data_IF_257135246377
#
_entry.id   IF_257135246377
#
_cell.length_a   1.000
_cell.length_b   1.000
_cell.length_c   1.000
_cell.angle_alpha   90.00
_cell.angle_beta   90.00
_cell.angle_gamma   90.00
#
_symmetry.space_group_name_H-M   'P 1'
#
loop_
_entity.id
_entity.type
_entity.pdbx_description
1 polymer ?
#
# COMPACT_ATOMS: atom_id res chain seq x y z
N UNK A 1 -45.11 65.12 -1.71
CA UNK A 1 -43.86 65.42 -2.45
C UNK A 1 -42.76 64.49 -1.25
N UNK A 2 -43.32 63.54 -0.44
CA UNK A 2 -41.84 62.92 0.63
C UNK A 2 -41.93 61.26 -0.41
N UNK A 3 -43.14 60.65 -0.71
CA UNK A 3 -43.19 59.73 -1.84
C UNK A 3 -41.88 59.52 -3.01
N UNK A 4 -42.01 60.83 -3.82
CA UNK A 4 -41.30 61.23 -5.28
C UNK A 4 -39.89 60.93 -4.92
N UNK A 5 -39.67 61.70 -3.98
CA UNK A 5 -37.73 61.82 -2.87
C UNK A 5 -37.28 60.14 -2.53
N UNK A 6 -38.57 59.06 -1.97
CA UNK A 6 -37.90 58.30 -2.05
C UNK A 6 -37.53 57.06 -2.69
N UNK A 7 -38.39 57.26 -3.91
CA UNK A 7 -38.29 56.41 -5.40
C UNK A 7 -37.04 57.15 -5.82
N UNK A 8 -36.74 58.26 -5.97
CA UNK A 8 -35.23 58.97 -6.59
C UNK A 8 -34.00 58.58 -6.14
N UNK A 9 -34.26 58.47 -4.46
CA UNK A 9 -33.21 57.77 -3.94
C UNK A 9 -32.98 56.01 -3.90
N UNK A 10 -34.15 55.19 -3.82
CA UNK A 10 -34.15 53.42 -4.30
C UNK A 10 -33.19 53.50 -5.86
N UNK A 11 -33.62 54.27 -6.61
CA UNK A 11 -33.06 54.50 -7.94
C UNK A 11 -31.66 54.72 -8.21
N UNK A 12 -31.04 55.60 -7.39
CA UNK A 12 -29.45 55.60 -7.38
C UNK A 12 -29.07 54.84 -6.58
N UNK A 13 -29.36 54.28 -5.13
CA UNK A 13 -29.19 53.08 -4.56
C UNK A 13 -28.60 51.90 -5.22
N UNK A 14 -29.47 51.79 -6.47
CA UNK A 14 -29.77 50.78 -7.38
C UNK A 14 -28.83 50.89 -8.16
N UNK A 15 -28.78 51.93 -8.80
CA UNK A 15 -27.28 52.45 -9.83
C UNK A 15 -26.22 52.17 -9.47
N UNK A 16 -26.31 52.55 -8.28
CA UNK A 16 -24.73 52.25 -7.56
C UNK A 16 -23.88 51.05 -7.40
N UNK A 17 -24.75 50.11 -7.63
CA UNK A 17 -24.88 48.71 -7.27
C UNK A 17 -24.49 47.62 -8.16
N UNK A 18 -24.85 47.91 -9.16
CA UNK A 18 -24.43 48.01 -10.65
C UNK A 18 -22.86 48.12 -11.55
N UNK A 19 -22.06 49.30 -10.91
CA UNK A 19 -21.23 49.75 -11.28
C UNK A 19 -19.73 49.21 -10.02
N UNK A 20 -20.24 48.16 -9.38
CA UNK A 20 -19.07 47.12 -8.86
C UNK A 20 -18.61 45.80 -9.13
N UNK A 21 -18.61 45.90 -10.94
CA UNK A 21 -18.08 44.89 -11.36
C UNK A 21 -17.12 45.54 -12.52
N UNK A 22 -16.10 46.43 -11.61
CA UNK A 22 -14.77 46.05 -12.87
C UNK A 22 -14.50 45.07 -12.95
N UNK A 23 -14.76 44.42 -13.83
CA UNK A 23 -13.83 43.02 -14.71
C UNK A 23 -12.58 43.62 -14.66
N UNK A 24 -11.63 43.49 -13.74
CA UNK A 24 -10.16 43.12 -13.69
C UNK A 24 -9.84 42.51 -14.72
N UNK A 25 -9.01 42.97 -15.72
CA UNK A 25 -8.27 42.76 -16.84
C UNK A 25 -7.56 41.95 -16.06
N UNK A 26 -7.63 40.65 -16.56
CA UNK A 26 -6.83 39.05 -16.17
C UNK A 26 -5.60 39.67 -16.73
N UNK A 27 -4.44 39.85 -16.53
CA UNK A 27 -3.55 40.50 -17.60
C UNK A 27 -3.33 39.02 -18.32
N UNK A 28 -3.29 39.09 -19.78
CA UNK A 28 -3.23 37.94 -20.32
C UNK A 28 -1.28 37.41 -20.39
N UNK A 29 -0.82 37.49 -20.25
CA UNK A 29 0.52 37.19 -19.28
C UNK A 29 0.47 36.51 -17.79
N UNK A 30 0.42 35.46 -18.31
CA UNK A 30 0.31 34.48 -17.03
C UNK A 30 2.16 34.89 -16.05
N UNK A 31 1.49 35.39 -14.48
CA UNK A 31 2.49 35.74 -13.39
C UNK A 31 3.43 34.55 -13.40
N UNK A 32 2.72 33.06 -13.60
CA UNK A 32 3.71 31.68 -13.55
C UNK A 32 4.73 32.02 -14.50
N UNK A 33 5.76 31.61 -13.91
CA UNK A 33 6.61 31.64 -15.35
C UNK A 33 6.14 30.29 -16.09
N UNK A 34 6.55 30.61 -17.06
CA UNK A 34 6.36 29.12 -18.02
C UNK A 34 6.95 28.01 -17.81
N UNK A 35 6.12 27.08 -17.44
CA UNK A 35 6.76 25.90 -16.53
C UNK A 35 7.57 25.32 -17.54
N UNK A 36 8.50 24.92 -17.74
CA UNK A 36 9.81 24.81 -18.41
C UNK A 36 9.33 23.37 -19.63
N UNK A 37 8.77 23.18 -20.59
CA UNK A 37 7.62 22.11 -21.03
C UNK A 37 9.02 21.10 -21.26
N UNK A 38 10.33 21.12 -21.19
CA UNK A 38 11.43 20.49 -21.35
C UNK A 38 11.13 19.39 -20.35
N UNK A 39 10.22 18.44 -20.41
CA UNK A 39 9.83 17.44 -19.77
C UNK A 39 11.61 16.49 -20.07
N UNK A 40 11.79 16.15 -18.76
CA UNK A 40 13.56 15.31 -18.26
C UNK A 40 13.40 14.30 -19.34
N UNK A 41 14.49 13.35 -19.41
CA UNK A 41 14.33 12.41 -19.92
C UNK A 41 13.88 11.20 -19.13
N UNK A 42 13.84 11.35 -17.90
CA UNK A 42 13.04 10.65 -16.59
C UNK A 42 11.63 10.98 -16.79
N UNK A 43 11.44 12.24 -17.02
CA UNK A 43 9.74 11.98 -17.19
C UNK A 43 9.24 12.13 -18.35
N UNK A 44 9.98 11.50 -19.61
CA UNK A 44 9.70 11.11 -21.02
C UNK A 44 9.30 9.52 -20.88
N UNK A 45 10.44 8.98 -20.02
CA UNK A 45 10.40 7.68 -19.91
C UNK A 45 9.43 6.92 -18.88
N UNK A 46 9.25 8.01 -17.73
CA UNK A 46 7.85 7.31 -16.65
C UNK A 46 6.65 7.27 -17.44
N UNK A 47 6.60 8.39 -19.06
CA UNK A 47 5.10 8.85 -18.82
C UNK A 47 4.87 7.11 -20.10
N UNK A 48 6.05 6.78 -20.60
CA UNK A 48 6.10 6.04 -21.72
C UNK A 48 5.67 4.97 -20.98
N UNK A 49 6.29 4.50 -20.15
CA UNK A 49 6.53 3.08 -19.80
C UNK A 49 5.25 2.74 -18.26
N UNK A 50 5.22 3.78 -17.80
CA UNK A 50 4.50 3.79 -16.19
C UNK A 50 2.68 4.50 -16.58
N UNK A 51 3.44 5.83 -16.85
CA UNK A 51 1.63 6.57 -17.31
C UNK A 51 0.25 5.95 -17.85
N UNK A 52 1.30 5.60 -19.29
CA UNK A 52 0.43 5.86 -20.82
C UNK A 52 -0.17 4.40 -20.60
N UNK A 53 0.54 3.11 -20.01
CA UNK A 53 0.28 1.49 -20.15
C UNK A 53 -0.82 1.09 -18.69
N UNK A 54 -0.34 1.90 -17.56
CA UNK A 54 -1.40 1.52 -16.53
C UNK A 54 -1.88 3.00 -15.50
N UNK A 55 -2.15 4.03 -16.56
CA UNK A 55 -3.19 5.31 -16.94
C UNK A 55 -2.71 5.89 -15.25
N UNK A 56 -1.47 5.55 -14.61
CA UNK A 56 -1.31 6.21 -13.33
C UNK A 56 0.39 7.05 -13.57
N UNK A 57 -0.16 8.62 -12.93
CA UNK A 57 1.09 9.44 -12.54
C UNK A 57 1.84 9.08 -12.46
N UNK A 58 3.28 9.47 -12.16
CA UNK A 58 4.22 9.21 -11.31
C UNK A 58 4.06 9.95 -10.51
N UNK A 59 5.14 10.52 -9.50
CA UNK A 59 4.95 11.78 -8.69
C UNK A 59 6.52 11.42 -7.99
N UNK A 60 7.53 11.99 -8.55
CA UNK A 60 8.61 11.97 -7.88
C UNK A 60 9.54 13.29 -7.38
N UNK A 61 9.07 14.37 -7.50
CA UNK A 61 9.20 15.14 -7.20
C UNK A 61 7.48 16.35 -6.61
N UNK A 62 7.95 16.39 -5.78
CA UNK A 62 6.65 16.99 -4.84
C UNK A 62 7.27 18.09 -3.46
N UNK A 63 6.73 19.05 -3.07
CA UNK A 63 7.17 19.62 -1.97
C UNK A 63 6.95 19.24 -0.46
N UNK A 64 7.39 19.65 0.43
CA UNK A 64 7.05 19.47 1.82
C UNK A 64 5.64 19.67 2.67
N UNK A 65 4.67 19.74 1.78
CA UNK A 65 3.17 19.69 2.24
C UNK A 65 2.37 18.74 1.54
N UNK A 66 3.39 17.87 0.97
CA UNK A 66 2.90 16.13 0.68
C UNK A 66 3.29 15.22 1.70
N UNK A 67 4.34 15.59 2.37
CA UNK A 67 4.81 14.62 3.36
C UNK A 67 3.95 15.19 4.19
N UNK A 68 3.49 13.81 5.15
CA UNK A 68 3.32 13.60 6.33
C UNK A 68 4.13 13.99 7.95
N UNK A 69 3.44 14.97 8.66
CA UNK A 69 4.18 15.54 9.58
C UNK A 69 4.73 14.93 10.53
N UNK A 70 4.32 14.00 10.70
CA UNK A 70 5.21 12.78 11.51
C UNK A 70 6.18 11.85 11.10
N UNK A 71 6.64 11.78 9.60
CA UNK A 71 7.43 11.19 8.58
C UNK A 71 8.76 11.74 8.57
N UNK A 72 9.71 11.51 8.63
CA UNK A 72 11.07 12.05 7.70
C UNK A 72 10.58 11.44 6.32
N UNK A 73 9.69 11.69 6.15
CA UNK A 73 9.77 11.15 4.13
C UNK A 73 10.15 12.72 3.24
N UNK A 74 11.32 11.98 2.08
CA UNK A 74 11.51 13.26 1.33
C UNK A 74 11.69 12.42 0.17
N UNK A 75 11.59 13.48 -1.20
CA UNK A 75 11.57 13.14 -2.79
C UNK A 75 12.89 12.33 -2.43
N UNK A 76 12.81 11.04 -3.20
CA UNK A 76 13.50 10.37 -3.93
C UNK A 76 15.18 10.95 -4.43
N UNK A 77 16.13 10.53 -4.63
CA UNK A 77 17.38 10.89 -5.32
C UNK A 77 16.53 10.39 -7.38
N UNK A 78 16.81 11.34 -7.98
CA UNK A 78 16.44 10.84 -9.49
C UNK A 78 17.08 9.59 -9.96
N UNK A 79 18.29 9.36 -9.51
CA UNK A 79 19.02 8.09 -10.29
C UNK A 79 18.16 6.86 -10.09
N UNK A 80 17.59 7.12 -8.96
CA UNK A 80 16.89 5.32 -8.15
C UNK A 80 15.59 5.60 -8.49
N UNK A 81 14.67 6.44 -9.25
CA UNK A 81 13.37 6.36 -9.72
C UNK A 81 13.36 5.54 -10.38
N UNK A 82 14.01 5.30 -11.94
CA UNK A 82 13.95 4.22 -12.50
C UNK A 82 14.07 3.01 -12.42
N UNK A 83 15.09 2.47 -11.07
CA UNK A 83 15.59 1.29 -11.02
C UNK A 83 14.25 1.13 -10.11
N UNK A 84 13.13 1.36 -9.53
CA UNK A 84 12.68 1.48 -8.43
C UNK A 84 11.13 1.30 -9.38
N UNK A 85 10.60 2.20 -10.44
CA UNK A 85 9.76 1.41 -11.19
C UNK A 85 9.96 0.06 -12.01
N UNK A 86 11.16 0.48 -12.81
CA UNK A 86 11.78 -1.16 -13.82
C UNK A 86 10.94 -2.10 -12.92
N UNK A 87 11.35 -2.51 -11.24
CA UNK A 87 11.04 -3.56 -10.69
C UNK A 87 9.73 -3.25 -10.28
N UNK A 88 8.80 -2.41 -10.11
CA UNK A 88 7.90 -2.28 -9.96
C UNK A 88 6.42 -2.30 -10.73
N UNK A 89 6.93 -2.27 -12.35
CA UNK A 89 6.55 -2.85 -13.52
C UNK A 89 6.96 -4.40 -13.40
N UNK A 90 7.85 -4.88 -13.35
CA UNK A 90 8.10 -6.14 -13.95
C UNK A 90 7.55 -7.19 -12.55
N UNK A 91 7.56 -7.38 -11.54
CA UNK A 91 7.35 -8.07 -10.28
C UNK A 91 5.68 -7.33 -9.83
N UNK A 92 5.16 -6.01 -9.91
CA UNK A 92 3.85 -5.99 -9.82
C UNK A 92 2.97 -5.66 -10.64
N UNK A 93 3.09 -4.49 -11.42
CA UNK A 93 2.61 -4.24 -12.55
C UNK A 93 1.78 -5.40 -13.11
N UNK A 94 2.83 -5.57 -13.86
CA UNK A 94 3.04 -6.71 -14.90
C UNK A 94 2.28 -7.85 -14.27
N UNK A 95 1.74 -8.28 -12.93
CA UNK A 95 0.81 -9.53 -12.76
C UNK A 95 -0.75 -9.31 -13.11
N UNK A 96 -1.42 -8.08 -13.35
CA UNK A 96 -2.10 -7.32 -13.44
C UNK A 96 -2.97 -6.79 -15.49
N UNK A 97 -1.88 -7.61 -15.50
CA UNK A 97 -1.40 -7.43 -17.12
C UNK A 97 -1.72 -8.20 -18.16
N UNK A 98 -1.61 -9.35 -17.46
CA UNK A 98 -1.56 -11.30 -17.86
C UNK A 98 -2.78 -11.23 -18.38
N UNK A 99 -2.99 -11.27 -19.08
CA UNK A 99 -3.80 -11.90 -20.27
C UNK A 99 -4.65 -13.80 -19.99
N UNK A 100 -3.91 -14.32 -19.99
CA UNK A 100 -3.79 -15.70 -19.17
C UNK A 100 -4.64 -15.57 -17.66
N UNK A 101 -4.35 -14.76 -17.13
CA UNK A 101 -5.29 -14.88 -15.63
C UNK A 101 -6.14 -13.45 -15.95
N UNK A 102 -6.47 -12.72 -16.25
CA UNK A 102 -7.82 -11.33 -16.57
C UNK A 102 -7.96 -11.50 -17.61
N UNK A 103 -9.81 -11.81 -18.04
CA UNK A 103 -10.74 -11.85 -18.76
C UNK A 103 -9.86 -10.65 -19.91
N UNK A 104 -9.51 -9.75 -19.66
CA UNK A 104 -9.25 -8.33 -19.78
C UNK A 104 -7.41 -7.89 -19.56
N UNK A 105 -6.94 -7.46 -20.44
CA UNK A 105 -5.59 -6.74 -19.83
C UNK A 105 -5.42 -5.40 -19.65
N UNK A 106 -6.72 -5.26 -19.42
CA UNK A 106 -7.29 -3.34 -19.25
C UNK A 106 -7.60 -3.56 -17.71
N UNK A 107 -6.94 -4.74 -16.67
CA UNK A 107 -7.49 -4.97 -15.35
C UNK A 107 -7.13 -3.94 -14.89
N UNK A 108 -5.81 -3.18 -14.82
CA UNK A 108 -5.22 -1.72 -14.07
C UNK A 108 -5.71 -0.74 -14.48
N UNK A 109 -6.02 -0.33 -16.06
CA UNK A 109 -6.78 0.58 -16.61
C UNK A 109 -8.50 0.53 -16.15
N UNK A 110 -8.98 -0.50 -15.99
CA UNK A 110 -10.14 -0.74 -15.66
C UNK A 110 -10.31 -0.16 -14.12
N UNK A 111 -9.30 -0.52 -13.31
CA UNK A 111 -9.45 -0.35 -11.68
C UNK A 111 -8.13 0.52 -11.50
N UNK A 112 -8.13 1.90 -12.22
CA UNK A 112 -6.70 2.66 -12.48
C UNK A 112 -6.52 2.96 -10.69
N UNK A 113 -5.01 2.82 -10.70
CA UNK A 113 -4.06 3.80 -9.81
C UNK A 113 -3.97 5.11 -10.29
N UNK A 114 -4.14 6.31 -9.70
CA UNK A 114 -4.31 7.85 -10.17
C UNK A 114 -2.93 7.95 -9.76
N UNK A 115 -1.79 7.85 -9.13
CA UNK A 115 -0.32 7.97 -8.89
C UNK A 115 0.11 7.36 -8.53
N UNK A 116 1.08 6.94 -8.61
CA UNK A 116 2.75 6.68 -7.73
C UNK A 116 3.21 7.52 -7.32
N UNK A 117 3.45 7.48 -5.50
CA UNK A 117 4.26 8.90 -5.48
C UNK A 117 5.48 7.94 -4.57
N UNK A 118 6.64 8.13 -5.06
CA UNK A 118 8.03 7.95 -4.78
C UNK A 118 8.63 8.76 -3.57
N UNK A 119 8.90 7.96 -2.21
CA UNK A 119 9.30 8.83 -1.16
C UNK A 119 11.18 8.24 -1.12
N UNK A 120 12.16 8.95 -1.00
CA UNK A 120 13.63 8.39 -0.94
C UNK A 120 13.61 7.20 0.37
N UNK A 121 13.07 8.07 1.65
CA UNK A 121 13.60 7.14 2.75
C UNK A 121 12.27 6.54 3.39
N UNK A 122 12.41 5.60 4.45
CA UNK A 122 11.20 5.08 5.32
C UNK A 122 10.27 5.61 6.20
N UNK A 123 9.19 5.12 5.67
CA UNK A 123 7.72 5.93 6.53
C UNK A 123 7.91 4.65 7.75
N UNK A 124 8.39 5.54 8.66
CA UNK A 124 9.07 5.32 10.11
C UNK A 124 7.77 6.44 10.84
N UNK A 125 7.28 5.43 11.78
CA UNK A 125 6.52 5.85 13.04
C UNK A 125 6.93 6.06 14.07
N UNK A 126 6.53 7.03 14.98
CA UNK A 126 6.77 7.03 16.51
C UNK A 126 7.45 6.08 17.04
N UNK A 127 7.08 4.62 16.83
CA UNK A 127 7.60 3.80 17.57
C UNK A 127 8.68 3.04 16.84
N UNK A 128 8.93 3.51 15.34
CA UNK A 128 10.29 3.14 14.80
C UNK A 128 9.66 1.95 14.02
N UNK A 129 8.50 1.63 13.79
CA UNK A 129 8.22 0.49 13.11
C UNK A 129 7.91 0.92 11.67
N UNK A 130 8.44 0.10 10.47
CA UNK A 130 8.71 0.93 9.69
C UNK A 130 6.94 0.07 8.45
N UNK A 131 6.10 1.32 8.27
CA UNK A 131 5.00 0.75 7.63
C UNK A 131 5.02 0.85 6.00
N UNK A 132 4.69 -0.25 5.80
CA UNK A 132 5.01 0.02 4.02
C UNK A 132 3.82 0.54 3.32
N UNK A 133 2.74 1.04 3.98
CA UNK A 133 2.19 1.68 3.11
C UNK A 133 1.55 3.46 4.19
N UNK A 134 0.87 4.17 3.47
CA UNK A 134 0.09 5.17 4.43
C UNK A 134 -1.54 4.66 4.66
N UNK A 135 -1.82 4.57 5.82
CA UNK A 135 -3.02 4.65 6.02
C UNK A 135 -4.00 5.43 5.85
N UNK A 136 -3.60 6.38 5.67
CA UNK A 136 -4.44 7.63 5.33
C UNK A 136 -4.66 8.11 4.35
N UNK A 137 -3.68 7.87 3.26
CA UNK A 137 -4.43 7.49 1.95
C UNK A 137 -5.40 7.32 1.05
N UNK A 138 -5.51 8.32 0.05
CA UNK A 138 -6.72 7.27 -0.85
C UNK A 138 -6.36 6.10 -1.50
N UNK A 139 -7.29 5.41 -1.52
CA UNK A 139 -7.16 3.69 -1.83
C UNK A 139 -6.29 3.34 -3.57
N UNK A 140 -6.72 4.39 -3.67
CA UNK A 140 -6.29 4.65 -5.26
C UNK A 140 -4.77 5.69 -5.84
N UNK A 141 -4.36 5.55 -4.62
CA UNK A 141 -3.18 5.94 -4.49
C UNK A 141 -1.70 4.97 -3.92
N UNK A 142 -0.58 5.03 -5.00
CA UNK A 142 0.25 3.89 -4.78
C UNK A 142 1.63 4.62 -3.90
N UNK A 143 1.80 4.29 -2.31
CA UNK A 143 3.17 5.29 -1.76
C UNK A 143 4.55 4.13 -1.92
N UNK A 144 5.41 4.65 -2.66
CA UNK A 144 6.31 3.98 -2.67
C UNK A 144 7.94 4.23 -1.66
N UNK A 145 7.91 3.78 -0.61
CA UNK A 145 9.15 4.02 0.09
C UNK A 145 10.24 3.53 0.16
N UNK A 146 11.57 4.06 0.54
CA UNK A 146 12.58 3.37 0.58
C UNK A 146 13.13 3.33 -0.72
N UNK A 147 12.90 4.35 -1.91
CA UNK A 147 13.67 4.31 -2.89
C UNK A 147 14.81 4.52 -2.92
N UNK A 148 15.42 5.36 -2.17
CA UNK A 148 16.94 5.51 -2.02
C UNK A 148 17.98 4.43 -2.12
N UNK A 149 17.07 3.67 -0.87
CA UNK A 149 18.07 2.18 -0.39
C UNK A 149 17.90 1.19 -1.57
N UNK A 150 16.82 1.25 -2.42
CA UNK A 150 16.34 0.07 -3.16
C UNK A 150 17.55 -0.46 -3.84
N UNK A 151 17.94 -1.55 -4.31
CA UNK A 151 18.72 -2.18 -4.88
C UNK A 151 18.16 -3.38 -5.70
N UNK A 152 18.31 -3.59 -7.06
CA UNK A 152 17.41 -4.52 -7.66
C UNK A 152 17.72 -6.28 -7.37
N UNK A 153 19.18 -5.89 -6.97
CA UNK A 153 19.92 -7.39 -6.36
C UNK A 153 19.86 -7.63 -4.94
N UNK A 154 19.08 -6.80 -4.40
CA UNK A 154 18.45 -7.21 -2.96
C UNK A 154 17.68 -7.80 -2.66
N UNK A 155 17.69 -9.14 -2.43
CA UNK A 155 15.71 -9.83 -2.59
C UNK A 155 14.90 -9.00 -1.18
N UNK A 156 15.67 -9.00 -0.24
CA UNK A 156 14.86 -8.06 1.38
C UNK A 156 14.19 -6.56 0.79
N UNK A 157 14.91 -5.55 -0.56
CA UNK A 157 14.51 -4.63 -1.08
C UNK A 157 13.47 -5.12 -2.11
N UNK A 158 13.22 -5.94 -3.40
CA UNK A 158 12.88 -5.95 -3.66
C UNK A 158 11.32 -7.01 -2.79
N UNK A 159 11.72 -7.62 -2.14
CA UNK A 159 10.45 -8.39 -1.42
C UNK A 159 9.65 -7.18 -0.85
N UNK A 160 10.20 -6.04 0.39
CA UNK A 160 9.71 -4.75 0.49
C UNK A 160 9.10 -4.44 -0.10
N UNK A 161 9.28 -3.86 -1.40
CA UNK A 161 8.56 -3.41 -3.02
C UNK A 161 7.14 -3.82 -3.51
N UNK A 162 7.02 -5.43 -2.93
CA UNK A 162 6.17 -5.71 -3.81
C UNK A 162 5.20 -5.96 -2.83
N UNK A 163 5.92 -6.37 -1.51
CA UNK A 163 4.73 -6.24 -0.43
C UNK A 163 3.94 -5.39 -0.01
N UNK A 164 4.91 -3.89 0.13
CA UNK A 164 3.86 -2.42 -0.06
C UNK A 164 3.00 -2.43 -1.02
N UNK A 165 3.54 -2.43 -2.49
CA UNK A 165 2.76 -2.41 -3.51
C UNK A 165 1.18 -3.12 -3.60
N UNK A 166 1.67 -4.85 -3.52
CA UNK A 166 0.47 -5.87 -3.39
C UNK A 166 -0.45 -5.10 -2.29
N UNK A 167 0.11 -4.86 -0.86
CA UNK A 167 -1.06 -4.25 0.10
C UNK A 167 -2.06 -3.24 -0.44
N UNK A 168 -1.42 -2.24 -0.63
CA UNK A 168 -1.98 -1.00 -1.50
C UNK A 168 -3.17 -1.20 -2.63
N UNK A 169 -2.45 -2.20 -3.58
CA UNK A 169 -3.47 -2.44 -4.46
C UNK A 169 -4.57 -3.20 -4.17
N UNK A 170 -4.03 -4.25 -3.01
CA UNK A 170 -5.22 -5.60 -2.39
C UNK A 170 -6.41 -4.38 -1.64
N UNK A 171 -6.06 -3.52 -0.90
CA UNK A 171 -6.95 -2.44 -0.22
C UNK A 171 -7.59 -1.63 -1.40
N UNK A 172 -6.94 -1.13 -2.56
CA UNK A 172 -8.11 -0.57 -3.63
C UNK A 172 -8.93 -1.17 -4.31
N UNK A 173 -8.57 -2.96 -4.84
CA UNK A 173 -9.29 -4.00 -5.40
C UNK A 173 -10.56 -4.22 -4.09
N UNK A 174 -10.33 -4.07 -3.04
CA UNK A 174 -11.06 -4.14 -1.77
C UNK A 174 -12.37 -3.11 -1.49
N UNK A 175 -11.76 -2.27 -2.03
CA UNK A 175 -12.88 -0.65 -1.80
C UNK A 175 -13.37 -0.42 -3.42
N UNK A 176 -13.33 -1.63 -4.68
CA UNK A 176 -14.17 -1.68 -5.81
C UNK A 176 -14.91 -2.87 -5.58
N UNK A 177 -14.26 -3.70 -5.00
CA UNK A 177 -15.25 -5.10 -4.73
C UNK A 177 -15.41 -5.27 -2.89
N UNK A 178 -16.33 -4.40 -2.09
CA UNK A 178 -16.53 -4.65 -0.80
C UNK A 178 -16.26 -6.56 -0.33
N UNK A 179 -15.88 -6.32 0.49
CA UNK A 179 -16.21 -7.51 1.21
C UNK A 179 -16.85 -7.77 2.73
N UNK A 180 -17.32 -8.67 2.94
CA UNK A 180 -17.93 -8.68 3.94
C UNK A 180 -17.06 -8.79 5.28
N UNK A 181 -16.97 -7.53 5.50
CA UNK A 181 -16.34 -6.99 6.87
C UNK A 181 -16.77 -7.72 8.39
N UNK A 182 -18.16 -7.35 8.56
CA UNK A 182 -18.54 -8.06 9.64
C UNK A 182 -18.18 -9.96 9.61
N UNK A 183 -18.31 -10.53 9.38
CA UNK A 183 -18.14 -11.33 8.79
C UNK A 183 -16.46 -11.97 9.15
N UNK A 184 -15.53 -11.16 8.44
CA UNK A 184 -14.45 -10.96 8.49
C UNK A 184 -13.45 -11.34 9.50
N UNK A 185 -14.71 -9.84 10.54
CA UNK A 185 -14.43 -9.71 12.65
C UNK A 185 -14.60 -10.66 12.60
N UNK A 186 -15.61 -11.63 12.17
CA UNK A 186 -16.10 -12.66 13.25
C UNK A 186 -14.98 -14.02 13.30
N UNK A 187 -14.22 -14.17 12.49
CA UNK A 187 -13.09 -15.23 12.06
C UNK A 187 -12.10 -15.07 13.49
N UNK A 188 -12.08 -14.59 13.77
CA UNK A 188 -11.06 -14.35 15.32
C UNK A 188 -11.07 -13.35 16.67
N UNK A 189 -10.69 -13.14 17.22
CA UNK A 189 -10.63 -12.16 18.56
C UNK A 189 -10.18 -10.93 17.82
N UNK A 190 -11.20 -10.35 18.63
CA UNK A 190 -10.63 -8.67 18.58
C UNK A 190 -9.32 -8.75 19.07
N UNK A 191 -7.96 -8.94 18.91
CA UNK A 191 -6.81 -8.29 18.72
C UNK A 191 -6.50 -7.08 17.72
N UNK A 192 -7.22 -6.31 17.43
CA UNK A 192 -6.70 -5.10 16.45
C UNK A 192 -5.99 -3.86 17.48
N UNK A 193 -5.00 -3.30 16.82
CA UNK A 193 -4.83 -1.85 17.64
C UNK A 193 -4.70 -0.85 16.39
N UNK A 194 -5.42 0.42 17.37
CA UNK A 194 -4.61 1.29 15.87
C UNK A 194 -3.38 2.49 16.19
N UNK A 195 -2.52 1.93 16.53
CA UNK A 195 -1.19 1.78 16.88
C UNK A 195 -0.25 0.75 16.76
N UNK A 196 0.98 1.21 16.34
CA UNK A 196 2.37 -0.25 16.46
C UNK A 196 3.02 -0.49 17.73
N UNK A 197 2.35 0.73 18.65
CA UNK A 197 2.73 0.52 19.78
C UNK A 197 2.81 -1.04 20.63
N UNK A 198 1.72 -2.22 20.36
CA UNK A 198 1.94 -3.07 21.04
C UNK A 198 2.36 -4.73 20.46
N UNK A 199 3.36 -4.13 19.56
CA UNK A 199 3.94 -4.79 18.66
C UNK A 199 5.06 -4.31 18.11
N UNK A 200 5.58 -2.82 18.38
CA UNK A 200 6.86 -2.64 17.97
C UNK A 200 8.20 -2.96 18.91
N UNK A 201 8.06 -3.66 20.02
CA UNK A 201 9.40 -4.62 20.38
C UNK A 201 9.68 -5.67 19.62
N UNK A 202 8.47 -6.41 19.17
CA UNK A 202 8.51 -7.66 18.71
C UNK A 202 9.04 -7.27 16.69
N UNK A 203 9.26 -5.84 16.48
CA UNK A 203 9.46 -5.97 15.17
C UNK A 203 10.65 -5.19 15.33
N UNK A 204 11.45 -4.40 16.00
CA UNK A 204 12.38 -3.83 16.39
C UNK A 204 13.09 -5.37 16.55
N UNK A 205 12.68 -6.28 17.45
CA UNK A 205 13.57 -7.57 17.62
C UNK A 205 14.22 -8.46 16.13
N UNK A 206 12.78 -8.42 15.19
CA UNK A 206 13.63 -8.82 14.37
C UNK A 206 14.56 -7.85 13.11
N UNK A 207 14.46 -6.62 13.32
CA UNK A 207 15.35 -5.89 12.25
C UNK A 207 16.23 -5.92 13.11
N UNK A 208 16.76 -5.58 14.00
CA UNK A 208 17.97 -6.01 14.83
C UNK A 208 18.79 -7.32 14.88
N UNK A 209 17.96 -7.76 14.36
CA UNK A 209 18.81 -9.78 14.49
C UNK A 209 18.92 -10.06 12.94
N UNK A 210 18.71 -9.07 12.04
CA UNK A 210 18.96 -9.03 10.62
C UNK A 210 17.95 -9.73 10.13
N UNK A 211 16.45 -10.51 10.54
CA UNK A 211 15.72 -11.11 10.58
C UNK A 211 14.03 -10.20 9.12
N UNK A 212 14.76 -8.52 8.91
CA UNK A 212 13.76 -7.58 8.46
C UNK A 212 12.51 -8.64 7.65
N UNK A 213 13.13 -9.14 6.73
CA UNK A 213 11.98 -10.11 5.90
C UNK A 213 10.71 -10.41 6.39
N UNK A 214 11.21 -11.47 8.08
CA UNK A 214 10.44 -12.05 8.72
C UNK A 214 9.87 -11.09 9.59
N UNK A 215 10.08 -9.75 10.30
CA UNK A 215 9.53 -9.02 10.34
C UNK A 215 8.44 -7.80 9.46
N UNK A 216 9.01 -8.17 8.24
CA UNK A 216 7.97 -7.63 7.55
C UNK A 216 6.34 -7.93 6.81
N UNK A 217 7.04 -9.49 7.09
CA UNK A 217 6.06 -10.93 7.02
C UNK A 217 5.41 -11.94 7.88
N UNK A 218 5.81 -13.28 6.88
CA UNK A 218 5.34 -14.06 8.25
C UNK A 218 5.92 -14.20 9.14
N UNK A 219 5.93 -14.04 10.39
CA UNK A 219 6.41 -14.59 11.57
C UNK A 219 5.89 -14.94 13.14
N UNK A 220 6.23 -15.34 13.92
CA UNK A 220 6.15 -16.42 15.02
C UNK A 220 5.16 -15.46 15.90
N UNK A 221 5.40 -13.80 16.37
CA UNK A 221 4.71 -13.01 16.55
C UNK A 221 3.44 -13.09 16.10
N UNK A 222 3.39 -12.40 15.04
CA UNK A 222 1.88 -12.69 13.78
C UNK A 222 1.06 -13.85 14.35
N UNK A 223 1.81 -14.67 13.58
CA UNK A 223 0.90 -15.93 13.69
C UNK A 223 0.26 -16.73 14.67
N UNK A 224 0.89 -16.54 15.97
CA UNK A 224 0.51 -16.46 17.44
C UNK A 224 -0.29 -16.31 17.35
N UNK A 225 -0.88 -14.94 16.98
CA UNK A 225 -2.42 -14.67 17.43
C UNK A 225 -3.43 -14.79 16.02
N UNK A 226 -3.20 -14.94 15.00
CA UNK A 226 -3.74 -15.66 13.86
C UNK A 226 -3.71 -14.53 12.93
N UNK A 227 -2.55 -13.82 12.48
CA UNK A 227 -1.96 -12.39 12.05
C UNK A 227 -1.34 -12.92 10.77
N UNK A 228 -1.47 -12.58 9.79
CA UNK A 228 -0.19 -13.01 8.76
C UNK A 228 1.07 -12.39 8.54
N UNK A 229 0.93 -11.21 9.24
CA UNK A 229 2.35 -9.93 10.13
C UNK A 229 1.68 -8.95 10.90
N UNK A 230 2.56 -8.66 11.17
CA UNK A 230 2.29 -7.90 12.37
C UNK A 230 1.43 -6.16 12.01
N UNK A 231 1.63 -6.18 10.89
CA UNK A 231 0.85 -4.88 10.11
C UNK A 231 -0.53 -5.42 10.18
N UNK A 232 -0.33 -6.22 10.37
CA UNK A 232 -2.05 -6.90 9.85
C UNK A 232 -2.87 -6.65 11.22
N UNK A 233 -2.28 -6.09 12.17
CA UNK A 233 -2.99 -6.23 13.45
C UNK A 233 -3.42 -4.78 13.47
N UNK A 234 -3.03 -3.84 12.81
CA UNK A 234 -3.18 -2.33 12.74
C UNK A 234 -5.03 -1.98 12.40
N UNK A 235 -5.78 -2.95 11.96
CA UNK A 235 -6.86 -3.44 11.96
C UNK A 235 -7.73 -4.25 10.48
N UNK A 236 -8.92 -4.66 10.54
CA UNK A 236 -9.62 -5.61 9.45
C UNK A 236 -8.95 -5.64 8.03
N UNK A 237 -9.17 -3.96 7.77
CA UNK A 237 -9.10 -3.72 6.21
C UNK A 237 -7.27 -3.74 5.91
N UNK A 238 -6.64 -3.29 7.14
CA UNK A 238 -4.84 -3.83 6.85
C UNK A 238 -4.78 -5.36 6.84
N UNK A 239 -5.48 -5.91 7.94
CA UNK A 239 -5.13 -7.66 7.95
C UNK A 239 -5.73 -8.38 6.90
N UNK A 240 -6.77 -7.94 6.07
CA UNK A 240 -6.76 -8.24 4.72
C UNK A 240 -6.14 -8.15 3.69
N UNK A 241 -5.92 -7.11 3.64
CA UNK A 241 -4.76 -6.52 2.69
C UNK A 241 -3.60 -7.13 3.04
N UNK A 242 -2.79 -7.41 4.08
CA UNK A 242 -1.32 -7.70 4.64
C UNK A 242 -1.64 -9.13 3.96
N UNK A 243 -2.55 -9.88 4.60
CA UNK A 243 -2.94 -11.48 4.09
C UNK A 243 -3.15 -11.67 2.40
N UNK A 244 -3.55 -10.78 1.49
CA UNK A 244 -3.53 -10.55 0.57
C UNK A 244 -1.60 -10.44 -0.27
N UNK A 245 -1.32 -9.57 0.33
CA UNK A 245 0.76 -9.24 0.08
C UNK A 245 1.45 -9.99 0.83
N UNK A 246 1.02 -10.43 1.64
CA UNK A 246 1.93 -12.04 1.85
C UNK A 246 1.64 -13.32 1.49
N UNK A 247 0.31 -13.32 0.70
CA UNK A 247 -0.19 -14.04 0.20
C UNK A 247 0.74 -14.18 -1.40
N UNK A 248 1.17 -13.60 -1.72
CA UNK A 248 1.44 -13.08 -2.88
C UNK A 248 3.17 -12.91 -3.16
N UNK A 249 3.85 -12.83 -1.98
CA UNK A 249 5.03 -12.58 -2.11
C UNK A 249 5.47 -13.62 -0.49
N UNK A 250 4.62 -14.45 -0.90
CA UNK A 250 5.58 -16.00 0.54
C UNK A 250 4.89 -17.38 -0.76
N UNK A 251 5.82 -18.41 -0.34
CA UNK A 251 5.73 -19.55 -0.77
C UNK A 251 4.33 -20.43 -0.78
N UNK A 252 3.58 -21.23 -0.94
CA UNK A 252 2.55 -22.02 -0.24
C UNK A 252 2.87 -22.64 1.01
N UNK A 253 4.63 -23.66 0.80
CA UNK A 253 4.62 -24.09 2.06
C UNK A 253 5.14 -23.37 3.28
N UNK A 254 5.79 -21.45 2.91
CA UNK A 254 6.37 -21.10 4.07
C UNK A 254 4.61 -20.79 5.00
N UNK A 255 3.84 -20.17 3.93
CA UNK A 255 2.47 -20.02 4.48
C UNK A 255 1.89 -21.17 5.29
N UNK A 256 1.69 -22.63 5.09
CA UNK A 256 1.18 -24.01 5.14
C UNK A 256 2.17 -24.23 6.65
N UNK A 257 3.58 -24.11 6.62
CA UNK A 257 4.15 -23.97 7.76
C UNK A 257 4.26 -23.01 9.11
N UNK A 258 3.37 -21.63 8.92
CA UNK A 258 3.21 -20.89 9.11
C UNK A 258 1.65 -21.03 10.30
N UNK A 259 0.89 -21.31 9.14
CA UNK A 259 -0.32 -21.81 9.92
C UNK A 259 -0.37 -23.09 10.67
N UNK A 260 0.93 -24.71 10.70
CA UNK A 260 1.01 -25.10 11.58
C UNK A 260 2.07 -24.93 12.89
N UNK A 261 2.86 -23.98 12.68
CA UNK A 261 3.25 -23.19 13.79
C UNK A 261 2.59 -22.69 14.59
N UNK A 262 1.40 -21.97 14.24
CA UNK A 262 0.25 -20.79 14.87
C UNK A 262 -0.16 -22.04 16.14
N UNK A 263 -0.15 -23.37 15.65
CA UNK A 263 -0.85 -24.28 16.69
C UNK A 263 -0.12 -24.43 17.49
N UNK A 264 1.11 -24.18 17.63
CA UNK A 264 2.48 -24.44 18.93
C UNK A 264 2.13 -23.64 19.92
N UNK A 265 1.64 -23.95 21.10
CA UNK A 265 1.92 -22.78 22.24
C UNK A 265 3.23 -22.19 22.47
N UNK A 266 3.42 -21.56 23.03
CA UNK A 266 4.33 -20.55 24.19
C UNK A 266 4.75 -21.99 25.06
N UNK A 267 6.21 -21.59 25.31
CA UNK A 267 6.74 -22.34 26.32
C UNK A 267 5.78 -21.76 27.73
N UNK A 268 5.92 -22.55 28.96
CA UNK A 268 5.01 -21.86 30.12
C UNK A 268 6.10 -22.17 31.63
N UNK A 269 7.22 -22.37 31.06
CA UNK A 269 8.35 -23.30 32.08
C UNK A 269 7.77 -23.90 33.50
N UNK A 270 6.95 -24.89 33.18
CA UNK A 270 6.47 -25.90 33.84
C UNK A 270 4.99 -25.20 34.71
N UNK A 271 4.68 -24.05 34.81
CA UNK A 271 3.25 -23.54 35.18
C UNK A 271 1.77 -23.73 34.21
N UNK A 272 1.38 -24.62 34.76
CA UNK A 272 -0.04 -25.65 34.47
C UNK A 272 -0.95 -24.51 34.03
N UNK A 273 -1.55 -23.65 34.84
CA UNK A 273 -2.40 -22.87 34.40
C UNK A 273 -2.05 -21.97 33.25
N UNK A 274 -0.58 -21.28 32.64
CA UNK A 274 -0.27 -20.38 31.86
C UNK A 274 0.04 -22.14 30.36
N UNK A 275 0.64 -23.07 30.72
CA UNK A 275 -0.08 -24.16 29.71
C UNK A 275 -1.22 -24.42 29.01
N UNK A 276 -2.11 -24.08 29.77
CA UNK A 276 -3.72 -23.85 29.37
C UNK A 276 -3.80 -23.04 28.73
N UNK A 277 -3.29 -22.17 29.00
CA UNK A 277 -4.01 -20.73 28.58
C UNK A 277 -3.25 -20.65 27.07
N UNK A 278 -1.66 -21.13 27.27
CA UNK A 278 -0.79 -20.86 25.63
C UNK A 278 -1.54 -21.71 24.59
N UNK A 279 -2.20 -23.00 25.10
CA UNK A 279 -2.51 -23.93 24.31
C UNK A 279 -3.71 -23.56 23.71
N UNK A 280 -4.66 -22.77 24.47
CA UNK A 280 -5.64 -22.06 23.60
C UNK A 280 -5.63 -21.27 22.97
N UNK A 281 -4.95 -20.58 23.24
CA UNK A 281 -4.41 -19.46 22.52
C UNK A 281 -4.23 -19.77 21.21
N UNK A 282 -2.84 -20.63 21.30
CA UNK A 282 -2.49 -21.66 20.09
C UNK A 282 -3.82 -21.87 19.16
N UNK A 283 -4.75 -22.83 20.01
CA UNK A 283 -5.78 -23.66 19.25
C UNK A 283 -6.04 -22.07 18.57
N UNK A 284 -7.03 -21.14 19.18
CA UNK A 284 -7.52 -20.26 18.78
C UNK A 284 -6.82 -19.65 17.71
N UNK A 285 -5.58 -19.33 17.61
CA UNK A 285 -4.74 -18.42 16.49
C UNK A 285 -4.83 -19.70 15.53
N UNK A 286 -4.30 -20.68 15.47
CA UNK A 286 -4.55 -21.41 14.10
C UNK A 286 -6.01 -21.63 13.68
N UNK A 287 -6.97 -21.83 14.40
CA UNK A 287 -8.18 -21.70 13.68
C UNK A 287 -8.82 -20.65 13.18
N UNK A 288 -8.09 -19.09 13.93
CA UNK A 288 -8.34 -17.92 13.36
C UNK A 288 -7.67 -17.85 11.66
N UNK A 289 -5.91 -18.56 11.62
CA UNK A 289 -5.33 -18.18 10.62
C UNK A 289 -6.26 -19.31 9.30
N UNK A 290 -6.81 -20.43 9.90
CA UNK A 290 -7.19 -21.06 8.79
C UNK A 290 -8.72 -20.15 8.05
N UNK A 291 -9.70 -20.02 9.28
CA UNK A 291 -10.18 -19.41 8.59
C UNK A 291 -10.53 -18.22 7.42
N UNK A 292 -9.67 -17.09 8.21
CA UNK A 292 -8.83 -16.27 7.33
C UNK A 292 -8.07 -16.48 5.85
N UNK A 293 -7.66 -17.27 6.15
CA UNK A 293 -7.14 -17.96 4.59
C UNK A 293 -8.20 -18.40 4.02
N UNK A 294 -9.08 -19.27 4.51
CA UNK A 294 -10.08 -19.81 3.22
C UNK A 294 -10.96 -18.63 2.97
N UNK A 295 -11.61 -17.57 4.00
CA UNK A 295 -11.89 -16.59 3.38
C UNK A 295 -11.31 -15.67 2.58
N UNK A 296 -10.28 -15.48 2.60
CA UNK A 296 -9.73 -14.31 1.54
C UNK A 296 -9.56 -14.66 0.17
N UNK A 297 -9.26 -16.29 0.44
CA UNK A 297 -9.18 -17.19 -0.76
C UNK A 297 -10.54 -17.17 -1.77
N UNK A 298 -11.94 -17.37 -1.06
CA UNK A 298 -13.00 -17.33 -1.51
C UNK A 298 -13.44 -15.77 -2.18
N UNK A 299 -12.97 -15.26 -1.22
CA UNK A 299 -13.03 -13.70 -1.97
C UNK A 299 -12.83 -13.14 -2.93
N UNK A 300 -11.34 -13.57 -3.34
CA UNK A 300 -10.40 -13.07 -4.72
C UNK A 300 -11.22 -13.81 -5.53
N UNK A 301 -11.51 -15.38 -5.28
CA UNK A 301 -12.35 -16.25 -6.06
C UNK A 301 -13.41 -15.46 -6.89
N UNK A 302 -14.35 -14.90 -5.46
CA UNK A 302 -15.49 -14.35 -6.69
C UNK A 302 -15.34 -13.39 -6.58
N UNK A 303 -14.92 -11.97 -6.44
CA UNK A 303 -14.58 -10.69 -6.47
C UNK A 303 -13.80 -10.57 -8.21
N UNK A 304 -12.80 -11.45 -8.63
CA UNK A 304 -11.94 -11.24 -9.34
C UNK A 304 -11.98 -12.64 -10.31
N UNK A 305 -13.17 -13.68 -10.35
CA UNK A 305 -12.84 -14.84 -10.85
C UNK A 305 -11.94 -15.24 -11.00
N UNK A 306 -10.46 -15.52 -10.41
CA UNK A 306 -9.26 -15.99 -10.08
C UNK A 306 -8.96 -16.67 -9.22
N UNK A 307 -8.19 -17.86 -8.88
CA UNK A 307 -8.10 -18.78 -7.87
C UNK A 307 -6.74 -17.98 -7.39
N UNK A 308 -6.87 -17.65 -6.19
CA UNK A 308 -5.59 -17.06 -5.21
C UNK A 308 -4.79 -17.69 -5.47
N UNK A 309 -4.28 -18.89 -5.00
CA UNK A 309 -3.04 -19.95 -5.53
C UNK A 309 -2.80 -19.29 -6.78
N UNK A 310 -3.08 -18.97 -7.75
CA UNK A 310 -2.82 -18.77 -9.39
C UNK A 310 -2.25 -17.81 -9.27
N UNK A 311 -2.55 -16.89 -8.67
CA UNK A 311 -1.79 -15.43 -8.55
C UNK A 311 -0.76 -15.20 -7.65
N UNK A 312 -0.78 -16.21 -6.74
CA UNK A 312 0.56 -16.39 -6.10
C UNK A 312 1.81 -16.68 -7.16
N UNK A 313 1.48 -17.89 -7.86
CA UNK A 313 2.68 -18.58 -7.94
C UNK A 313 2.89 -17.78 -9.17
N UNK A 314 2.26 -16.65 -9.91
CA UNK A 314 2.40 -15.81 -11.07
C UNK A 314 3.26 -14.73 -10.43
N UNK A 315 2.68 -14.14 -9.16
CA UNK A 315 3.66 -13.14 -8.45
C UNK A 315 5.19 -13.65 -7.73
N UNK A 316 5.50 -15.13 -7.62
CA UNK A 316 6.75 -15.54 -7.35
C UNK A 316 7.58 -15.66 -7.98
N UNK A 317 6.67 -16.02 -9.11
CA UNK A 317 7.59 -16.25 -10.30
C UNK A 317 8.25 -15.33 -11.02
N UNK A 318 7.42 -14.34 -11.16
CA UNK A 318 7.80 -12.73 -11.40
C UNK A 318 8.72 -12.20 -10.64
N UNK A 319 8.96 -12.15 -9.90
CA UNK A 319 10.00 -11.35 -8.51
C UNK A 319 11.11 -12.41 -9.35
N UNK A 320 10.84 -13.98 -8.99
CA UNK A 320 12.38 -14.91 -9.07
C UNK A 320 13.08 -14.27 -10.34
N UNK A 321 12.41 -14.11 -11.51
CA UNK A 321 12.88 -13.96 -12.84
C UNK A 321 13.12 -12.52 -12.90
N UNK A 322 12.67 -11.61 -12.29
CA UNK A 322 13.31 -10.30 -12.13
C UNK A 322 14.69 -10.36 -11.16
N UNK A 323 14.82 -11.47 -9.84
CA UNK A 323 15.95 -11.12 -9.54
C UNK A 323 16.82 -12.02 -10.02
N UNK A 324 16.90 -13.35 -10.58
CA UNK A 324 17.68 -13.98 -12.04
C UNK A 324 18.15 -12.99 -12.69
N UNK A 325 17.19 -12.34 -13.23
CA UNK A 325 18.07 -11.54 -14.52
C UNK A 325 19.32 -10.53 -13.85
N UNK A 326 18.50 -9.96 -12.63
CA UNK A 326 19.76 -8.75 -12.21
C UNK A 326 21.16 -9.03 -11.39
N UNK A 327 20.92 -10.58 -10.56
CA UNK A 327 21.81 -11.21 -10.34
C UNK A 327 22.90 -11.75 -11.73
N UNK A 328 22.33 -12.33 -12.55
CA UNK A 328 23.46 -12.37 -14.02
C UNK A 328 23.96 -11.50 -14.45
N UNK A 329 23.47 -10.61 -13.96
CA UNK A 329 24.01 -9.03 -14.64
C UNK A 329 25.20 -8.76 -13.56
N UNK A 330 25.57 -9.27 -12.61
CA UNK A 330 27.01 -8.94 -11.89
C UNK A 330 27.83 -9.48 -12.64
N UNK A 331 29.19 -8.78 -12.65
CA UNK A 331 30.37 -9.42 -13.02
C UNK A 331 31.38 -10.05 -12.26
#
# INVERSE_FOLDING_TARGET
MMKQYIYLTLTLVLGLTLASCSKDQLCERSVLPPVSEQQSELDRWCQEHITRPYQAEVIYRWDRNHAERSTHTYPPRLEQVRPVLEALEATVLNLYRDKQFFISSDFIPAHPLLRIYLYGGANRDGQGVDLLFNRKAPSIELYIYNVDTFSPTNPVEVYRLVRSAQHQIGRHLMTIHPYDHDRFLSLGPDRYSSTTEPFADAYRSYEKSGRLREGLGLNRYAYSRGFYSILGMLGAREDLAEMYSVTLTETPAAITRAEQDAAIPDDADGDEEAKRRYAEEAKIAHETFVQKRAFLSKYIEEAWRIPLQRLQLQSLQLMNQYLDKHHATQP
#
